data_IF_946124372955
#
_entry.id   IF_946124372955
#
_cell.length_a   1.000
_cell.length_b   1.000
_cell.length_c   1.000
_cell.angle_alpha   90.00
_cell.angle_beta   90.00
_cell.angle_gamma   90.00
#
_symmetry.space_group_name_H-M   'P 1'
#
loop_
_entity.id
_entity.type
_entity.pdbx_description
1 polymer ?
#
# COMPACT_ATOMS: atom_id res chain seq x y z
N UNK A 1 10.17 -11.52 -9.05
CA UNK A 1 9.85 -12.64 -7.72
C UNK A 1 9.13 -11.54 -6.37
N UNK A 2 8.29 -11.98 -5.99
CA UNK A 2 7.57 -10.77 -4.91
C UNK A 2 8.22 -11.13 -3.68
N UNK A 3 8.77 -9.58 -3.19
CA UNK A 3 10.01 -9.81 -2.15
C UNK A 3 8.70 -9.93 -0.36
N UNK A 4 8.14 -8.99 -0.62
CA UNK A 4 6.61 -9.13 0.50
C UNK A 4 5.27 -9.16 -0.01
N UNK A 5 4.59 -9.51 0.82
CA UNK A 5 3.41 -9.64 0.59
C UNK A 5 2.50 -9.30 2.05
N UNK A 6 1.13 -8.51 2.33
CA UNK A 6 0.96 -8.00 3.51
C UNK A 6 -0.56 -7.13 3.52
N UNK A 7 -0.33 -6.32 4.72
CA UNK A 7 -1.76 -5.25 3.93
C UNK A 7 -1.07 -3.95 4.39
N UNK A 8 -1.70 -3.15 3.89
CA UNK A 8 -1.41 -1.46 3.93
C UNK A 8 -1.98 -1.69 5.55
N UNK A 9 -0.69 -0.76 6.03
CA UNK A 9 -0.85 -0.47 7.62
C UNK A 9 -1.56 1.00 7.63
N UNK A 10 -0.67 1.87 6.86
CA UNK A 10 -1.22 3.28 6.20
C UNK A 10 -1.06 4.03 5.49
N UNK A 11 -1.69 5.15 4.96
CA UNK A 11 -1.90 5.42 3.74
C UNK A 11 -1.70 7.31 4.46
N UNK A 12 -0.70 8.11 4.14
CA UNK A 12 -0.54 9.58 4.28
C UNK A 12 -0.50 10.58 3.57
N UNK A 13 -1.23 11.45 2.95
CA UNK A 13 -1.12 12.74 2.17
C UNK A 13 -0.73 13.48 3.17
N UNK A 14 0.55 13.82 3.14
CA UNK A 14 1.31 15.10 3.92
C UNK A 14 1.68 14.53 5.34
N UNK A 15 0.09 15.34 5.69
CA UNK A 15 0.33 14.87 7.57
C UNK A 15 -1.07 14.38 8.19
N UNK A 16 -1.67 14.04 6.96
CA UNK A 16 -3.14 13.58 7.16
C UNK A 16 -3.49 12.20 7.06
N UNK A 17 -4.26 11.05 7.68
CA UNK A 17 -4.33 10.01 7.83
C UNK A 17 -5.24 9.48 6.86
N UNK A 18 -4.97 8.94 5.17
CA UNK A 18 -5.84 9.05 4.48
C UNK A 18 -6.72 7.48 3.92
N UNK A 19 -7.64 7.23 4.13
CA UNK A 19 -8.11 6.19 3.37
C UNK A 19 -7.83 5.21 1.92
N UNK A 20 -7.69 6.25 1.38
CA UNK A 20 -7.60 6.24 -0.01
C UNK A 20 -6.67 7.38 -0.76
N UNK A 21 -5.87 7.63 -1.83
CA UNK A 21 -5.59 8.36 -2.44
C UNK A 21 -5.99 8.27 -3.97
N UNK A 22 -6.04 9.20 -4.80
CA UNK A 22 -6.28 8.83 -6.80
C UNK A 22 -5.49 8.93 -6.90
N UNK A 23 -5.12 8.10 -8.19
CA UNK A 23 -3.94 8.22 -9.23
C UNK A 23 -3.06 9.17 -9.15
N UNK A 24 -2.01 9.16 -9.64
CA UNK A 24 -1.22 10.61 -9.91
C UNK A 24 -0.88 11.49 -8.91
N UNK A 25 -1.96 11.15 -7.89
CA UNK A 25 -1.01 12.19 -5.93
C UNK A 25 -0.16 11.35 -5.40
N UNK A 26 0.79 12.22 -5.05
CA UNK A 26 2.12 11.94 -3.96
C UNK A 26 1.31 11.34 -2.65
N UNK A 27 1.59 10.60 -2.42
CA UNK A 27 1.31 9.77 -1.11
C UNK A 27 2.25 9.06 -0.07
N UNK A 28 2.43 8.79 1.17
CA UNK A 28 3.21 8.24 1.98
C UNK A 28 2.36 6.90 2.21
N UNK A 29 2.88 5.48 1.95
CA UNK A 29 2.49 4.32 1.94
C UNK A 29 3.58 3.55 2.92
N UNK A 30 2.39 2.92 4.19
CA UNK A 30 3.35 2.10 4.88
C UNK A 30 2.95 0.64 5.25
N UNK A 31 3.32 -0.36 5.20
CA UNK A 31 3.45 -2.17 5.28
C UNK A 31 3.33 -2.14 6.31
N UNK A 32 2.66 -3.17 6.95
CA UNK A 32 2.15 -3.80 7.77
C UNK A 32 3.77 -4.63 8.37
N UNK A 33 4.35 -4.83 9.33
CA UNK A 33 5.87 -5.08 9.67
C UNK A 33 6.71 -5.47 8.17
N UNK A 34 6.77 -4.40 7.37
CA UNK A 34 7.65 -4.16 6.74
C UNK A 34 8.24 -2.60 6.18
N UNK A 35 9.40 -2.54 6.66
CA UNK A 35 10.40 -1.12 6.32
C UNK A 35 10.98 -0.75 5.46
N UNK A 36 11.61 -2.19 4.77
CA UNK A 36 12.64 -2.14 3.76
C UNK A 36 12.21 -2.02 2.67
N UNK A 37 11.50 -0.70 2.15
CA UNK A 37 10.88 -0.17 0.59
C UNK A 37 12.04 0.74 0.48
N UNK A 38 12.51 0.38 -0.91
CA UNK A 38 13.78 0.73 -1.49
C UNK A 38 13.39 1.71 -2.58
N UNK A 39 13.86 2.80 -3.00
CA UNK A 39 13.57 3.38 -4.42
C UNK A 39 13.31 2.51 -5.75
N UNK A 40 12.55 2.51 -6.48
CA UNK A 40 12.60 1.27 -7.55
C UNK A 40 11.01 0.27 -7.13
N UNK A 41 11.45 -0.11 -5.98
CA UNK A 41 10.33 -0.95 -5.83
C UNK A 41 8.88 -0.52 -6.45
N UNK A 42 8.18 -1.58 -7.03
CA UNK A 42 7.27 -1.69 -7.32
C UNK A 42 5.88 -2.12 -6.38
N UNK A 43 5.05 -1.94 -5.88
CA UNK A 43 3.82 -2.09 -5.06
C UNK A 43 2.76 -2.27 -5.85
N UNK A 44 2.11 -3.39 -5.31
CA UNK A 44 1.28 -3.93 -6.37
C UNK A 44 -0.57 -3.93 -5.39
N UNK A 45 -1.08 -3.07 -5.34
CA UNK A 45 -2.13 -3.21 -4.45
C UNK A 45 -3.23 -4.06 -5.39
N UNK A 46 -3.86 -4.95 -4.12
CA UNK A 46 -5.00 -5.58 -4.66
C UNK A 46 -5.82 -6.06 -3.99
N UNK A 47 -7.35 -6.07 -4.11
CA UNK A 47 -8.40 -6.12 -3.46
C UNK A 47 -8.68 -7.75 -3.24
N UNK A 48 -9.16 -8.35 -2.04
CA UNK A 48 -9.53 -9.64 -1.74
C UNK A 48 -11.15 -9.92 -1.99
N UNK A 49 -11.68 -10.47 -2.96
CA UNK A 49 -13.28 -10.27 -3.42
C UNK A 49 -13.59 -12.06 -2.72
N UNK A 50 -14.13 -12.36 -1.77
CA UNK A 50 -14.42 -13.67 -1.65
C UNK A 50 -16.08 -13.93 -2.38
N UNK A 51 -16.03 -14.61 -3.31
CA UNK A 51 -17.10 -15.22 -3.89
C UNK A 51 -17.90 -16.23 -2.93
N UNK A 52 -19.04 -15.99 -2.48
CA UNK A 52 -19.68 -16.50 -1.64
C UNK A 52 -20.43 -17.34 -2.91
N UNK A 53 -20.25 -18.45 -3.46
CA UNK A 53 -21.39 -19.32 -4.11
C UNK A 53 -22.46 -19.62 -3.50
#
# INVERSE_FOLDING_TARGET
VVIYQGKIASIRRFKDDVKEVAAGYECGISIDKFQDIKLGDIIEPFIMEEITS
#
